data_IF_361056462219
#
_entry.id   IF_361056462219
#
_cell.length_a   1.000
_cell.length_b   1.000
_cell.length_c   1.000
_cell.angle_alpha   90.00
_cell.angle_beta   90.00
_cell.angle_gamma   90.00
#
_symmetry.space_group_name_H-M   'P 1'
#
loop_
_entity.id
_entity.type
_entity.pdbx_description
1 polymer ?
#
# COMPACT_ATOMS: atom_id res chain seq x y z
N UNK A 1 19.09 7.75 -12.76
CA UNK A 1 17.37 7.77 -12.70
C UNK A 1 16.97 9.02 -12.75
N UNK A 2 17.77 10.09 -13.36
CA UNK A 2 17.62 11.78 -13.69
C UNK A 2 16.29 11.89 -14.47
N UNK A 3 15.45 11.03 -15.70
CA UNK A 3 14.47 11.22 -16.14
C UNK A 3 12.99 11.32 -15.69
N UNK A 4 12.72 10.23 -14.43
CA UNK A 4 11.14 10.26 -13.96
C UNK A 4 11.25 11.84 -13.32
N UNK A 5 12.12 12.11 -13.01
CA UNK A 5 11.50 13.24 -11.57
C UNK A 5 11.26 14.75 -12.11
N UNK A 6 12.08 14.92 -13.60
CA UNK A 6 11.29 16.06 -13.89
C UNK A 6 9.89 16.32 -14.62
N UNK A 7 9.68 15.12 -14.94
CA UNK A 7 8.18 14.83 -15.52
C UNK A 7 6.93 14.97 -14.19
N UNK A 8 7.85 15.06 -12.73
CA UNK A 8 6.90 14.92 -11.78
C UNK A 8 5.96 13.18 -11.66
N UNK A 9 7.13 12.51 -12.36
CA UNK A 9 6.41 10.89 -12.21
C UNK A 9 6.67 10.48 -11.26
N UNK A 10 5.81 9.18 -10.60
CA UNK A 10 6.39 8.50 -9.57
C UNK A 10 6.66 6.72 -10.03
N UNK A 11 7.37 5.78 -9.19
CA UNK A 11 7.76 4.67 -9.59
C UNK A 11 7.06 4.05 -8.67
N UNK A 12 5.91 2.86 -9.81
CA UNK A 12 5.17 2.32 -8.99
C UNK A 12 6.27 0.68 -8.50
N UNK A 13 6.19 0.42 -7.39
CA UNK A 13 6.77 -0.78 -7.38
C UNK A 13 6.74 -1.97 -6.63
N UNK A 14 6.52 -2.95 -7.42
CA UNK A 14 6.13 -4.36 -6.70
C UNK A 14 7.12 -5.00 -7.07
N UNK A 15 7.59 -5.32 -5.32
CA UNK A 15 8.77 -6.61 -5.34
C UNK A 15 8.70 -6.80 -3.77
N UNK A 16 8.77 -7.90 -3.33
CA UNK A 16 8.83 -8.51 -1.67
C UNK A 16 9.21 -7.89 -0.88
N UNK A 17 8.78 -8.46 0.10
CA UNK A 17 9.21 -7.43 1.27
C UNK A 17 10.84 -7.10 1.72
N UNK A 18 11.45 -8.48 1.63
CA UNK A 18 12.93 -8.98 1.61
C UNK A 18 13.55 -7.92 0.75
N UNK A 19 12.71 -7.77 -0.64
CA UNK A 19 13.76 -6.66 -1.52
C UNK A 19 13.78 -5.31 -1.27
N UNK A 20 12.60 -5.23 -0.45
CA UNK A 20 12.43 -3.64 -0.03
C UNK A 20 13.33 -3.49 0.95
N UNK A 21 13.20 -4.45 2.13
CA UNK A 21 14.65 -4.41 2.84
C UNK A 21 15.89 -3.96 2.47
N UNK A 22 16.33 -5.11 1.62
CA UNK A 22 17.61 -5.38 1.35
C UNK A 22 17.81 -3.82 0.47
N UNK A 23 16.63 -3.33 -0.57
CA UNK A 23 17.52 -2.45 -0.73
C UNK A 23 17.09 -1.60 -0.62
N UNK A 24 17.01 -0.83 0.69
CA UNK A 24 15.96 0.20 1.39
C UNK A 24 17.40 1.84 1.45
N UNK A 25 18.35 1.46 1.22
CA UNK A 25 19.31 2.74 1.31
C UNK A 25 19.00 2.93 -0.46
N UNK A 26 19.06 2.27 -1.54
CA UNK A 26 18.73 2.50 -2.90
C UNK A 26 17.38 3.42 -2.53
N UNK A 27 16.69 2.97 -2.12
CA UNK A 27 14.51 3.53 -2.30
C UNK A 27 15.10 4.99 -1.75
N UNK A 28 15.38 4.75 -0.39
CA UNK A 28 15.43 6.36 -0.16
C UNK A 28 16.69 7.20 -0.53
N UNK A 29 17.44 6.80 -1.82
CA UNK A 29 18.17 7.88 -2.84
C UNK A 29 17.73 8.16 -3.99
N UNK A 30 16.16 7.52 -4.70
CA UNK A 30 15.71 7.97 -5.58
C UNK A 30 14.80 8.82 -5.18
N UNK A 31 15.57 10.23 -6.31
CA UNK A 31 14.88 11.29 -6.49
C UNK A 31 13.47 11.54 -6.55
N UNK A 32 12.82 10.08 -7.08
CA UNK A 32 11.27 10.44 -7.61
C UNK A 32 10.53 10.17 -6.14
N UNK A 33 9.18 9.98 -6.27
CA UNK A 33 7.85 9.52 -5.35
C UNK A 33 8.48 7.80 -5.93
N UNK A 34 8.11 6.82 -4.56
CA UNK A 34 7.65 5.59 -4.72
C UNK A 34 6.22 5.36 -4.51
N UNK A 35 5.35 4.76 -5.47
CA UNK A 35 4.28 3.54 -4.80
C UNK A 35 4.44 2.50 -4.56
N UNK A 36 4.35 1.96 -3.08
CA UNK A 36 4.41 0.67 -2.98
C UNK A 36 3.02 -0.62 -3.39
N UNK A 37 3.55 -0.87 -4.03
CA UNK A 37 2.01 -2.06 -4.31
C UNK A 37 2.11 -2.89 -3.57
N UNK A 38 0.33 -3.61 -3.21
CA UNK A 38 0.05 -4.58 -2.85
C UNK A 38 0.31 -4.86 -1.00
N UNK A 39 0.42 -3.27 -0.35
CA UNK A 39 0.75 -3.64 0.89
C UNK A 39 2.28 -3.96 0.89
N UNK A 40 3.19 -3.31 0.16
CA UNK A 40 4.34 -3.45 0.29
C UNK A 40 4.96 -4.76 0.32
N UNK A 41 4.16 -5.93 -0.05
CA UNK A 41 4.28 -7.90 -0.03
C UNK A 41 4.61 -7.48 1.70
N UNK A 42 4.23 -7.29 2.53
CA UNK A 42 4.43 -7.41 3.98
C UNK A 42 3.84 -8.62 4.26
N UNK A 43 3.79 -9.52 4.68
CA UNK A 43 2.93 -10.78 5.57
C UNK A 43 2.17 -10.46 6.42
N UNK A 44 0.89 -10.42 6.16
CA UNK A 44 0.02 -10.22 6.87
C UNK A 44 0.26 -10.39 8.01
N UNK A 45 0.22 -11.47 8.74
CA UNK A 45 0.90 -12.27 9.63
C UNK A 45 2.27 -11.75 9.84
N UNK A 46 2.67 -11.00 11.52
CA UNK A 46 4.24 -10.68 11.30
C UNK A 46 4.86 -9.76 10.65
N UNK A 47 4.01 -9.08 9.78
CA UNK A 47 4.32 -8.28 9.29
C UNK A 47 4.74 -6.78 9.45
N UNK A 48 4.30 -6.22 10.29
CA UNK A 48 4.94 -4.87 11.71
C UNK A 48 5.92 -5.08 12.17
N UNK A 49 6.74 -6.67 12.19
CA UNK A 49 7.90 -6.69 12.79
C UNK A 49 9.16 -6.88 11.77
N UNK A 50 8.37 -6.93 10.73
CA UNK A 50 9.21 -7.13 9.03
C UNK A 50 10.05 -6.26 8.76
N UNK A 51 10.84 -6.40 8.90
CA UNK A 51 12.65 -5.30 8.47
C UNK A 51 11.87 -3.47 7.60
N UNK A 52 10.88 -4.33 6.58
CA UNK A 52 10.58 -3.72 5.66
C UNK A 52 9.66 -2.66 5.65
N UNK A 53 8.73 -2.96 7.13
CA UNK A 53 7.91 -2.03 7.47
C UNK A 53 8.19 -0.70 7.93
N UNK A 54 8.87 -0.61 8.93
CA UNK A 54 10.41 0.20 8.75
C UNK A 54 10.15 1.47 7.94
N UNK A 55 11.38 0.20 6.65
CA UNK A 55 11.51 1.01 5.51
C UNK A 55 10.41 1.73 5.23
N UNK A 56 9.31 1.30 4.72
CA UNK A 56 7.88 1.58 4.06
C UNK A 56 7.71 3.04 4.95
N UNK A 57 7.25 2.49 6.50
CA UNK A 57 6.90 3.65 7.12
C UNK A 57 7.64 5.16 7.08
N UNK A 58 9.26 4.78 7.33
CA UNK A 58 9.66 5.87 6.88
C UNK A 58 9.75 6.89 6.22
N UNK A 59 9.78 6.30 4.86
CA UNK A 59 9.87 6.61 3.40
C UNK A 59 7.85 7.54 3.18
N UNK A 60 6.98 7.02 3.66
CA UNK A 60 5.48 7.45 3.31
C UNK A 60 5.60 9.12 4.58
N UNK A 61 6.18 8.62 6.10
CA UNK A 61 6.31 9.77 6.78
C UNK A 61 7.36 11.09 6.34
N UNK A 62 8.26 10.83 5.28
CA UNK A 62 9.34 11.54 5.12
C UNK A 62 8.34 12.40 3.47
N UNK A 63 7.06 11.62 3.47
CA UNK A 63 6.60 12.35 1.91
C UNK A 63 7.02 11.44 0.59
N UNK A 64 7.98 10.51 0.79
CA UNK A 64 8.84 10.54 -0.41
C UNK A 64 7.99 9.14 -1.15
N UNK A 65 7.27 8.42 -0.27
CA UNK A 65 6.61 7.01 -0.70
C UNK A 65 5.21 7.53 -0.32
N UNK A 66 4.08 6.67 -1.25
CA UNK A 66 2.65 6.15 -1.22
C UNK A 66 3.04 4.64 -1.08
N UNK A 67 1.73 4.08 -0.27
CA UNK A 67 1.69 2.71 -0.23
C UNK A 67 0.30 2.70 -0.97
N UNK A 68 -0.58 1.05 -1.78
CA UNK A 68 -1.60 0.87 -2.00
C UNK A 68 -2.08 -0.08 -1.35
N UNK A 69 -3.25 -0.46 -1.11
CA UNK A 69 -4.06 -1.55 -0.25
C UNK A 69 -4.91 -1.46 -1.55
N UNK A 70 -4.29 -2.41 -1.57
CA UNK A 70 -4.38 -3.38 -3.07
C UNK A 70 -4.11 -5.21 -3.17
N UNK A 71 -5.22 -5.75 -3.79
CA UNK A 71 -4.57 -7.64 -3.58
C UNK A 71 -4.42 -8.22 -2.22
N UNK A 72 -5.15 -7.78 -1.40
CA UNK A 72 -4.71 -8.57 0.20
C UNK A 72 -4.55 -9.93 -0.19
N UNK A 73 -4.89 -10.73 -0.99
CA UNK A 73 -4.86 -11.79 -1.21
C UNK A 73 -3.42 -11.99 -1.24
N UNK A 74 -2.04 -11.55 -2.25
CA UNK A 74 -1.23 -11.79 -2.64
C UNK A 74 -0.22 -11.21 -1.28
N UNK A 75 -1.00 -11.17 0.18
CA UNK A 75 -0.21 -10.99 1.44
C UNK A 75 -0.50 -12.08 2.69
N UNK A 76 -1.61 -12.52 2.35
CA UNK A 76 -2.54 -13.58 3.52
C UNK A 76 -3.17 -14.01 2.40
N UNK A 77 -3.15 -15.63 3.16
CA UNK A 77 -4.31 -16.80 2.42
C UNK A 77 -5.08 -17.86 3.89
N UNK A 78 -6.06 -18.31 3.77
CA UNK A 78 -6.74 -18.80 4.50
C UNK A 78 -7.79 -18.52 5.70
N UNK A 79 -8.51 -19.18 6.38
CA UNK A 79 -9.77 -18.74 7.31
C UNK A 79 -9.53 -17.40 8.15
N UNK A 80 -8.14 -16.98 8.58
CA UNK A 80 -7.94 -15.94 8.98
C UNK A 80 -7.28 -14.74 8.51
N UNK A 81 -7.45 -14.54 7.07
CA UNK A 81 -6.78 -13.85 6.12
C UNK A 81 -7.27 -12.43 6.26
N UNK A 82 -8.34 -12.09 6.35
CA UNK A 82 -9.09 -10.76 6.32
C UNK A 82 -9.02 -9.39 7.79
N UNK A 83 -8.83 -10.70 9.06
CA UNK A 83 -8.04 -10.50 10.10
C UNK A 83 -6.88 -9.63 9.82
N UNK A 84 -5.78 -10.30 9.81
CA UNK A 84 -4.62 -10.35 9.51
C UNK A 84 -4.18 -9.25 8.48
N UNK A 85 -4.84 -9.20 7.21
CA UNK A 85 -4.80 -7.72 6.76
C UNK A 85 -5.60 -6.37 6.79
N UNK A 86 -6.34 -6.78 7.55
CA UNK A 86 -7.23 -5.62 8.47
C UNK A 86 -6.22 -5.24 9.54
N UNK A 87 -5.35 -5.62 10.18
CA UNK A 87 -4.30 -5.45 10.92
C UNK A 87 -3.44 -4.96 10.69
N UNK A 88 -2.61 -5.40 9.35
CA UNK A 88 -1.50 -4.42 8.80
C UNK A 88 -1.63 -3.37 8.18
N UNK A 89 -3.19 -3.30 7.51
CA UNK A 89 -3.43 -2.21 6.73
C UNK A 89 -4.14 -1.26 7.89
N UNK A 90 -4.79 -1.17 8.88
CA UNK A 90 -5.08 -0.72 9.78
C UNK A 90 -3.79 0.43 10.38
N UNK A 91 -2.98 -0.90 10.68
CA UNK A 91 -1.07 0.02 11.38
C UNK A 91 -0.60 0.82 9.97
N UNK A 92 -0.81 0.73 8.93
CA UNK A 92 -0.54 1.40 7.78
C UNK A 92 -1.00 2.62 7.69
N UNK A 93 -2.49 2.34 7.53
CA UNK A 93 -3.07 3.51 7.63
C UNK A 93 -3.42 4.69 8.63
N UNK A 94 -3.43 4.37 9.77
CA UNK A 94 -3.00 5.46 11.04
C UNK A 94 -1.56 6.08 10.93
N UNK A 95 -0.30 5.32 10.39
CA UNK A 95 0.81 5.64 10.55
C UNK A 95 1.28 6.85 9.60
N UNK A 96 0.32 7.07 8.72
CA UNK A 96 0.60 7.71 7.50
C UNK A 96 -0.74 7.97 6.79
N UNK A 97 -2.17 8.22 7.27
CA UNK A 97 -2.92 8.36 6.43
C UNK A 97 -3.40 9.22 5.42
N UNK A 98 -2.23 10.28 5.18
CA UNK A 98 -2.22 11.03 3.52
C UNK A 98 -1.66 10.19 3.25
N UNK A 99 -0.88 9.27 2.69
CA UNK A 99 -0.27 8.41 2.23
C UNK A 99 -0.76 6.74 1.68
N UNK A 100 -1.73 7.11 2.25
CA UNK A 100 -2.47 5.23 1.56
C UNK A 100 -3.31 5.71 0.25
N UNK A 101 -3.67 4.67 -0.68
CA UNK A 101 -4.53 5.02 -1.59
C UNK A 101 -4.90 3.65 -1.76
N UNK A 102 -6.50 3.14 -2.36
CA UNK A 102 -6.46 1.55 -2.57
C UNK A 102 -6.94 1.83 -3.70
N UNK A 103 -6.97 0.13 -4.39
CA UNK A 103 -6.99 -0.29 -5.80
C UNK A 103 -7.31 -1.95 -5.98
N UNK A 104 -8.38 -2.18 -6.61
CA UNK A 104 -9.17 -3.65 -6.17
C UNK A 104 -7.67 -4.75 -7.01
N UNK A 105 -6.79 -4.41 -8.09
CA UNK A 105 -5.94 -5.58 -8.43
C UNK A 105 -6.39 -5.59 -9.36
N UNK A 106 -7.76 -5.63 -9.94
CA UNK A 106 -8.60 -6.00 -11.69
C UNK A 106 -7.44 -6.68 -12.55
N UNK A 107 -7.80 -7.29 -13.11
CA UNK A 107 -8.89 -8.57 -13.23
C UNK A 107 -8.01 -10.15 -12.52
N UNK A 108 -7.33 -9.54 -11.30
CA UNK A 108 -7.39 -10.65 -10.17
C UNK A 108 -6.20 -11.76 -10.79
N UNK A 109 -5.36 -11.20 -11.79
CA UNK A 109 -4.79 -12.35 -12.84
C UNK A 109 -4.09 -13.34 -11.68
N UNK A 110 -3.50 -13.24 -10.38
CA UNK A 110 -3.05 -14.40 -9.82
C UNK A 110 -4.11 -15.20 -9.35
N UNK A 111 -5.23 -15.22 -8.99
CA UNK A 111 -6.01 -15.21 -8.34
C UNK A 111 -7.00 -16.94 -9.02
N UNK A 112 -6.88 -18.20 -8.82
CA UNK A 112 -7.79 -18.85 -9.41
C UNK A 112 -9.29 -18.73 -9.30
N UNK A 113 -9.74 -18.19 -8.13
CA UNK A 113 -11.25 -17.95 -7.83
C UNK A 113 -11.39 -16.01 -7.40
N UNK A 114 -11.69 -15.33 -8.52
CA UNK A 114 -11.26 -14.14 -8.60
C UNK A 114 -12.52 -13.65 -7.94
N UNK A 115 -11.78 -12.29 -6.73
CA UNK A 115 -13.22 -11.72 -5.93
C UNK A 115 -13.75 -11.11 -5.89
N UNK A 116 -14.74 -10.90 -5.46
CA UNK A 116 -15.48 -10.08 -5.93
C UNK A 116 -15.48 -8.75 -5.16
N UNK A 117 -15.28 -7.15 -6.06
CA UNK A 117 -14.94 -6.05 -5.97
C UNK A 117 -15.28 -5.45 -5.16
N UNK A 118 -16.77 -5.52 -4.54
CA UNK A 118 -17.48 -4.63 -3.26
C UNK A 118 -16.91 -5.72 -2.17
N UNK A 119 -16.03 -6.97 -2.34
CA UNK A 119 -15.69 -7.49 -0.93
C UNK A 119 -14.34 -6.99 -0.53
N UNK A 120 -13.71 -6.95 -1.40
CA UNK A 120 -12.33 -5.95 -1.85
C UNK A 120 -11.95 -4.69 -1.33
N UNK A 121 -13.17 -3.84 -1.47
CA UNK A 121 -13.43 -2.66 -1.06
C UNK A 121 -14.60 -2.46 0.05
N UNK A 122 -15.04 -3.50 1.10
CA UNK A 122 -15.52 -2.99 2.22
C UNK A 122 -14.43 -3.97 3.39
N UNK A 123 -13.18 -4.26 2.71
CA UNK A 123 -12.10 -4.77 3.71
C UNK A 123 -11.21 -3.11 4.14
N UNK A 124 -11.75 -2.32 3.24
CA UNK A 124 -11.16 -0.90 3.91
C UNK A 124 -11.57 -0.38 5.31
N UNK A 125 -12.70 -0.52 5.27
CA UNK A 125 -13.49 0.01 6.36
C UNK A 125 -13.26 -0.38 7.83
N UNK A 126 -12.80 -1.83 8.28
CA UNK A 126 -11.59 -2.24 9.44
C UNK A 126 -10.59 -1.53 9.62
N UNK A 127 -9.79 -1.66 7.98
CA UNK A 127 -8.20 -0.87 8.56
C UNK A 127 -8.73 0.44 9.08
N UNK A 128 -9.75 0.78 8.15
CA UNK A 128 -9.69 2.96 8.74
C UNK A 128 -10.82 2.63 9.93
N UNK A 129 -10.83 1.40 10.93
CA UNK A 129 -11.98 1.53 11.46
C UNK A 129 -13.19 2.25 12.26
N UNK A 130 -13.73 2.48 10.77
CA UNK A 130 -15.12 3.00 10.30
C UNK A 130 -15.00 4.72 10.24
N UNK A 131 -13.38 5.42 10.18
CA UNK A 131 -13.50 6.76 10.32
C UNK A 131 -13.64 7.16 8.78
N UNK A 132 -14.35 7.67 8.84
CA UNK A 132 -15.47 8.35 7.58
C UNK A 132 -14.40 9.29 6.88
N UNK A 133 -13.38 10.01 7.62
CA UNK A 133 -12.40 10.72 6.85
C UNK A 133 -11.15 9.98 6.36
N UNK A 134 -10.57 9.14 7.22
CA UNK A 134 -9.88 8.16 6.70
C UNK A 134 -10.21 7.34 5.49
N UNK A 135 -11.81 7.18 5.41
CA UNK A 135 -11.76 6.16 4.28
C UNK A 135 -12.42 7.10 3.02
N UNK A 136 -12.28 8.31 3.34
CA UNK A 136 -12.77 9.52 2.67
C UNK A 136 -10.97 9.97 1.71
N UNK A 137 -9.83 10.11 2.57
CA UNK A 137 -8.80 9.98 2.03
C UNK A 137 -7.80 9.14 1.19
N UNK A 138 -8.04 7.77 1.74
CA UNK A 138 -8.13 6.33 0.84
C UNK A 138 -8.62 6.46 -0.74
N UNK A 139 -10.03 6.55 -0.70
CA UNK A 139 -10.37 6.45 -1.91
C UNK A 139 -10.60 7.58 -3.05
N UNK A 140 -10.62 8.81 -2.29
CA UNK A 140 -10.54 10.23 -2.85
C UNK A 140 -9.75 11.15 -2.55
N UNK A 141 -8.96 11.87 -1.38
CA UNK A 141 -8.33 12.94 -1.34
C UNK A 141 -6.71 12.43 -1.82
N UNK A 142 -6.49 11.26 -1.34
CA UNK A 142 -4.84 10.68 -1.43
C UNK A 142 -5.24 10.34 -3.13
N UNK A 143 -5.76 9.65 -3.82
CA UNK A 143 -5.54 9.34 -5.37
C UNK A 143 -5.64 10.56 -6.48
N UNK A 144 -6.30 11.60 -5.62
CA UNK A 144 -6.51 12.48 -6.16
C UNK A 144 -4.99 13.49 -6.34
N UNK A 145 -4.47 13.44 -5.21
CA UNK A 145 -3.10 13.93 -4.86
C UNK A 145 -1.85 13.35 -5.41
N UNK A 146 -1.84 12.40 -5.29
CA UNK A 146 -1.05 11.07 -6.23
C UNK A 146 -1.02 11.26 -7.60
N UNK A 147 -2.32 11.39 -8.40
CA UNK A 147 -2.42 11.24 -9.69
C UNK A 147 -2.86 12.36 -10.21
N UNK A 148 -3.51 13.15 -9.52
CA UNK A 148 -3.92 14.26 -10.07
C UNK A 148 -4.65 14.67 -11.13
N UNK A 149 -6.06 13.39 -10.54
CA UNK A 149 -7.32 14.09 -10.95
C UNK A 149 -7.86 15.19 -10.47
N UNK A 150 -8.51 15.95 -11.43
CA UNK A 150 -9.11 17.14 -11.28
C UNK A 150 -10.54 16.92 -11.71
#
# INVERSE_FOLDING_TARGET
>A
MTLLAPLGWHIQLHAMADQIAAYAPLLKRLPCQIVFDHFARLPAKGGLEHPAYEVVCDMLAEKRAWIKLSAPYLVSHGSSADLQVASLGSALVHNSPERVVWGSDWPHMTEASKPEFQRLKDMVNPMAQGDTTLLRQIFISNPNALYGFR
#
